data_IF_194358814044
#
_entry.id   IF_194358814044
#
_cell.length_a   1.000
_cell.length_b   1.000
_cell.length_c   1.000
_cell.angle_alpha   90.00
_cell.angle_beta   90.00
_cell.angle_gamma   90.00
#
_symmetry.space_group_name_H-M   'P 1'
#
loop_
_entity.id
_entity.type
_entity.pdbx_description
1 polymer ?
#
# COMPACT_ATOMS: atom_id res chain seq x y z
N UNK A 1 -6.77 9.34 23.66
CA UNK A 1 -7.42 9.28 22.59
C UNK A 1 -8.32 10.45 22.05
N UNK A 2 -7.85 12.29 22.88
CA UNK A 2 -8.73 13.42 22.36
C UNK A 2 -7.56 13.94 21.44
N UNK A 3 -6.52 14.05 21.21
CA UNK A 3 -5.62 14.98 20.33
C UNK A 3 -6.10 14.71 19.07
N UNK A 4 -6.05 13.59 18.61
CA UNK A 4 -6.75 12.82 17.05
C UNK A 4 -8.10 13.38 16.45
N UNK A 5 -8.53 13.24 17.11
CA UNK A 5 -10.14 14.02 17.20
C UNK A 5 -10.02 15.41 17.07
N UNK A 6 -9.40 16.08 17.80
CA UNK A 6 -9.25 17.67 18.08
C UNK A 6 -8.71 17.98 16.89
N UNK A 7 -7.57 17.51 16.38
CA UNK A 7 -6.78 17.82 15.13
C UNK A 7 -7.53 17.46 13.82
N UNK A 8 -8.74 16.07 13.97
CA UNK A 8 -9.56 16.11 12.66
C UNK A 8 -10.53 17.34 12.74
N UNK A 9 -11.22 17.55 13.30
CA UNK A 9 -12.23 18.39 14.12
C UNK A 9 -11.63 20.30 13.49
N UNK A 10 -10.27 20.41 13.57
CA UNK A 10 -9.35 21.71 13.35
C UNK A 10 -9.39 21.54 11.69
N UNK A 11 -9.35 20.79 11.37
CA UNK A 11 -8.70 20.89 9.29
C UNK A 11 -9.48 19.86 8.73
N UNK A 12 -10.87 19.43 8.65
CA UNK A 12 -11.24 18.46 7.92
C UNK A 12 -10.82 18.08 6.62
N UNK A 13 -10.24 19.72 5.67
CA UNK A 13 -10.44 19.33 4.17
C UNK A 13 -8.60 18.45 4.82
N UNK A 14 -7.42 18.78 4.92
CA UNK A 14 -6.18 18.61 5.44
C UNK A 14 -6.07 16.65 5.75
N UNK A 15 -7.25 16.51 6.48
CA UNK A 15 -7.26 14.94 7.02
C UNK A 15 -7.83 14.19 6.11
N UNK A 16 -8.67 14.63 5.17
CA UNK A 16 -9.24 14.14 4.22
C UNK A 16 -8.29 13.94 3.15
N UNK A 17 -7.69 14.83 2.55
CA UNK A 17 -6.06 14.97 1.45
C UNK A 17 -5.67 14.12 1.94
N UNK A 18 -4.93 13.77 3.28
CA UNK A 18 -4.13 12.87 3.57
C UNK A 18 -4.36 11.75 4.19
N UNK A 19 -5.79 11.22 4.23
CA UNK A 19 -6.54 10.21 3.84
C UNK A 19 -6.76 9.54 2.76
N UNK A 20 -7.07 9.97 1.99
CA UNK A 20 -6.66 10.12 0.20
C UNK A 20 -5.27 9.64 -0.21
N UNK A 21 -4.27 10.42 -0.06
CA UNK A 21 -2.72 9.93 -0.35
C UNK A 21 -2.38 8.46 0.50
N UNK A 22 -2.93 8.25 1.82
CA UNK A 22 -2.25 7.30 2.41
C UNK A 22 -3.12 6.06 1.86
N UNK A 23 -4.68 6.22 1.48
CA UNK A 23 -5.54 4.82 0.63
C UNK A 23 -4.78 4.48 -0.08
N UNK A 24 -4.30 6.00 -1.39
CA UNK A 24 -3.84 5.57 -2.86
C UNK A 24 -2.90 5.11 -2.95
N UNK A 25 -1.77 5.45 -1.75
CA UNK A 25 -0.33 5.42 -1.59
C UNK A 25 -0.54 3.39 -1.58
N UNK A 26 -1.47 3.46 -0.30
CA UNK A 26 -1.71 1.48 -0.18
C UNK A 26 -2.18 1.12 -1.33
N UNK A 27 -2.93 1.68 -2.10
CA UNK A 27 -3.81 0.69 -3.19
C UNK A 27 -2.76 0.49 -3.99
N UNK A 28 -1.33 1.20 -4.47
CA UNK A 28 -0.88 1.27 -5.69
C UNK A 28 0.40 0.48 -4.79
N UNK A 29 0.39 0.28 -3.84
CA UNK A 29 1.64 -0.78 -3.50
C UNK A 29 1.24 -2.30 -3.49
N UNK A 30 0.26 -2.16 -3.05
CA UNK A 30 -0.60 -3.86 -3.83
C UNK A 30 -0.75 -4.02 -4.62
N UNK A 31 -0.79 -3.50 -5.53
CA UNK A 31 -1.37 -3.60 -7.13
C UNK A 31 0.77 -3.91 -7.92
N UNK A 32 1.25 -3.28 -7.27
CA UNK A 32 3.12 -3.40 -7.59
C UNK A 32 3.38 -4.61 -6.86
N UNK A 33 2.64 -4.81 -5.74
CA UNK A 33 3.17 -6.21 -4.85
C UNK A 33 2.33 -7.75 -5.80
N UNK A 34 1.16 -7.37 -6.42
CA UNK A 34 0.83 -8.52 -6.91
C UNK A 34 1.08 -8.36 -8.55
N UNK A 35 1.64 -7.40 -9.27
CA UNK A 35 2.31 -7.46 -10.22
C UNK A 35 3.96 -8.29 -10.18
N UNK A 36 4.57 -8.07 -9.24
CA UNK A 36 5.78 -8.14 -8.80
C UNK A 36 5.28 -10.22 -8.60
N UNK A 37 4.59 -10.29 -7.91
CA UNK A 37 4.05 -11.81 -7.81
C UNK A 37 3.99 -12.34 -9.02
N UNK A 38 3.44 -11.95 -10.04
CA UNK A 38 2.69 -12.61 -11.15
C UNK A 38 3.99 -12.65 -12.10
N UNK A 39 4.68 -12.00 -11.87
CA UNK A 39 6.31 -11.84 -12.86
C UNK A 39 6.98 -12.80 -12.43
N UNK A 40 7.51 -12.79 -10.96
CA UNK A 40 8.30 -14.10 -10.14
C UNK A 40 7.43 -15.14 -10.87
N UNK A 41 6.30 -15.58 -11.11
CA UNK A 41 5.66 -17.02 -11.22
C UNK A 41 6.14 -17.01 -12.57
N UNK A 42 5.56 -15.62 -13.46
CA UNK A 42 5.95 -16.24 -14.95
C UNK A 42 7.89 -16.63 -14.83
N UNK A 43 8.34 -15.70 -14.32
CA UNK A 43 9.66 -16.06 -14.51
C UNK A 43 10.12 -17.78 -14.27
N UNK A 44 9.51 -18.05 -13.37
CA UNK A 44 9.86 -19.39 -12.07
C UNK A 44 9.81 -20.71 -13.21
N UNK A 45 8.20 -20.26 -13.76
CA UNK A 45 7.69 -21.18 -14.83
C UNK A 45 8.92 -20.93 -16.25
N UNK A 46 9.19 -19.75 -16.78
CA UNK A 46 10.31 -20.30 -17.91
C UNK A 46 11.68 -20.89 -17.43
N UNK A 47 11.80 -20.85 -16.01
CA UNK A 47 13.32 -21.84 -15.36
C UNK A 47 12.97 -22.92 -15.45
N UNK A 48 11.97 -23.30 -14.82
CA UNK A 48 11.61 -24.08 -14.70
C UNK A 48 11.29 -25.52 -16.49
N UNK A 49 11.18 -24.48 -17.32
CA UNK A 49 11.11 -25.29 -18.69
C UNK A 49 12.50 -25.35 -18.90
N UNK A 50 13.40 -24.31 -18.46
CA UNK A 50 14.62 -24.42 -18.73
C UNK A 50 15.77 -25.53 -17.61
N UNK A 51 15.05 -26.35 -16.55
CA UNK A 51 15.93 -26.95 -15.64
C UNK A 51 16.57 -25.83 -14.74
N UNK A 52 16.14 -24.77 -14.68
CA UNK A 52 17.02 -23.74 -13.48
C UNK A 52 16.22 -23.90 -12.23
N UNK A 53 17.29 -23.30 -10.93
CA UNK A 53 16.18 -23.18 -10.05
C UNK A 53 15.74 -22.09 -10.10
N UNK A 54 14.49 -22.28 -9.33
CA UNK A 54 13.55 -20.73 -9.36
C UNK A 54 14.08 -20.28 -8.10
N UNK A 55 13.67 -19.15 -8.94
CA UNK A 55 13.73 -17.73 -7.56
C UNK A 55 13.14 -17.28 -6.61
N UNK A 56 13.53 -17.21 -6.00
CA UNK A 56 12.59 -16.70 -4.09
C UNK A 56 12.68 -14.66 -4.40
N UNK A 57 12.75 -14.01 -5.13
CA UNK A 57 12.59 -12.55 -5.62
C UNK A 57 12.89 -12.02 -6.67
N UNK A 58 12.32 -11.09 -7.08
CA UNK A 58 12.34 -10.54 -8.31
C UNK A 58 13.96 -9.76 -8.14
N UNK A 59 14.27 -9.55 -6.99
CA UNK A 59 15.74 -9.14 -6.51
C UNK A 59 16.59 -9.70 -7.30
N UNK A 60 16.53 -11.40 -7.30
CA UNK A 60 17.46 -11.93 -7.78
C UNK A 60 17.81 -12.22 -9.73
N UNK A 61 16.42 -11.84 -9.65
CA UNK A 61 15.80 -11.88 -11.34
C UNK A 61 16.96 -10.36 -11.70
N UNK A 62 16.59 -9.09 -11.03
CA UNK A 62 17.22 -7.92 -11.21
C UNK A 62 17.61 -7.15 -10.13
N UNK A 63 18.88 -7.39 -9.99
CA UNK A 63 19.78 -7.18 -9.33
C UNK A 63 20.29 -5.25 -9.05
N UNK A 64 20.26 -5.03 -10.85
CA UNK A 64 20.16 -3.26 -11.07
C UNK A 64 18.94 -2.28 -10.13
N UNK A 65 17.95 -3.23 -9.80
CA UNK A 65 16.50 -2.57 -9.39
C UNK A 65 16.83 -2.20 -8.24
N UNK A 66 16.12 -0.97 -7.28
CA UNK A 66 16.12 -1.19 -6.07
C UNK A 66 14.51 -1.67 -5.24
N UNK A 67 14.74 -2.85 -4.74
CA UNK A 67 13.46 -3.42 -4.63
C UNK A 67 13.18 -3.35 -3.20
N UNK A 68 13.57 -2.78 -2.55
CA UNK A 68 12.69 -1.79 -1.11
C UNK A 68 11.42 -0.95 -1.48
N UNK A 69 11.43 -0.84 -2.36
CA UNK A 69 9.99 -0.16 -3.34
C UNK A 69 8.82 -0.94 -3.83
N UNK A 70 9.11 -2.16 -3.97
CA UNK A 70 8.55 -3.53 -4.16
C UNK A 70 7.57 -3.76 -3.20
N UNK A 71 6.60 -4.02 -3.00
CA UNK A 71 5.98 -5.16 -1.56
C UNK A 71 5.99 -6.51 -1.80
N UNK A 72 7.15 -7.04 -2.24
CA UNK A 72 7.38 -8.75 -2.71
C UNK A 72 7.44 -9.41 -1.24
N UNK A 73 7.09 -9.01 -0.24
CA UNK A 73 7.62 -9.91 0.73
C UNK A 73 6.26 -9.27 1.70
N UNK A 74 5.86 -10.53 2.55
CA UNK A 74 4.40 -10.62 3.33
C UNK A 74 4.47 -9.18 4.30
N UNK A 75 5.39 -8.89 4.52
CA UNK A 75 5.61 -7.29 5.91
C UNK A 75 5.26 -6.03 4.40
N UNK A 76 6.17 -6.26 3.34
CA UNK A 76 5.59 -5.53 2.30
C UNK A 76 3.83 -5.07 2.33
N UNK A 77 3.68 -6.79 1.82
CA UNK A 77 2.22 -6.17 1.88
C UNK A 77 0.96 -6.13 3.18
N UNK A 78 1.22 -6.45 4.50
CA UNK A 78 1.10 -5.57 5.41
C UNK A 78 1.09 -4.32 5.93
N UNK A 79 2.43 -3.86 5.26
CA UNK A 79 2.31 -2.26 5.84
C UNK A 79 1.64 -1.91 4.74
N UNK A 80 1.69 -2.05 3.62
CA UNK A 80 0.51 -1.50 2.46
C UNK A 80 -1.24 -1.98 2.69
N UNK A 81 -1.32 -2.62 3.54
CA UNK A 81 -3.05 -3.04 4.01
C UNK A 81 -2.73 -1.92 5.05
N UNK A 82 -1.98 -1.61 6.24
CA UNK A 82 -2.34 -0.98 7.08
C UNK A 82 -2.22 0.31 6.67
N UNK A 83 -1.29 0.84 5.85
CA UNK A 83 -1.99 2.29 4.81
C UNK A 83 -3.42 2.47 4.06
N UNK A 84 -3.88 1.11 3.71
CA UNK A 84 -4.89 1.07 2.74
C UNK A 84 -6.08 1.49 4.50
N UNK A 85 -5.92 0.73 5.39
CA UNK A 85 -6.65 0.76 6.21
C UNK A 85 -7.06 2.14 7.19
N UNK A 86 -5.44 2.46 7.62
CA UNK A 86 -5.62 3.56 7.87
C UNK A 86 -6.12 5.01 6.92
N UNK A 87 -5.82 5.08 6.17
CA UNK A 87 -6.59 5.73 5.27
C UNK A 87 -8.04 5.83 5.01
N UNK A 88 -8.54 4.56 4.43
CA UNK A 88 -10.48 4.77 5.35
C UNK A 88 -10.62 4.95 6.38
N UNK A 89 -10.30 4.99 7.68
CA UNK A 89 -10.49 5.50 8.36
C UNK A 89 -10.57 6.64 8.99
N UNK A 90 -9.45 7.51 8.51
CA UNK A 90 -9.32 9.60 8.25
C UNK A 90 -10.12 9.42 7.54
N UNK A 91 -10.33 9.11 6.07
CA UNK A 91 -11.41 9.65 5.28
C UNK A 91 -13.21 9.69 6.04
N UNK A 92 -12.79 8.03 6.61
CA UNK A 92 -14.81 8.25 7.25
C UNK A 92 -14.66 9.17 8.25
N UNK A 93 -13.58 9.47 9.26
CA UNK A 93 -13.60 10.50 10.36
C UNK A 93 -13.91 11.99 9.63
N UNK A 94 -13.19 12.26 8.44
CA UNK A 94 -13.01 13.41 8.06
C UNK A 94 -14.79 13.49 7.24
N UNK A 95 -14.98 12.81 6.81
CA UNK A 95 -16.23 13.21 6.31
C UNK A 95 -17.27 13.23 7.27
N UNK A 96 -17.48 11.99 8.39
CA UNK A 96 -17.98 12.60 9.71
C UNK A 96 -18.30 14.01 10.24
N UNK A 97 -16.98 14.30 10.33
CA UNK A 97 -16.70 15.42 10.73
C UNK A 97 -17.34 16.73 9.98
N UNK A 98 -17.02 16.75 9.07
CA UNK A 98 -17.44 17.87 7.69
C UNK A 98 -19.16 17.77 7.81
N UNK A 99 -19.74 16.65 8.15
CA UNK A 99 -21.24 16.23 8.12
C UNK A 99 -21.25 16.77 9.19
N UNK A 100 -21.31 17.09 9.91
CA UNK A 100 -21.68 17.36 11.51
C UNK A 100 -21.43 18.64 11.65
N UNK A 101 -20.30 19.88 10.49
CA UNK A 101 -19.95 20.99 11.10
C UNK A 101 -21.09 21.80 9.94
N UNK A 102 -21.86 21.16 8.92
CA UNK A 102 -22.68 21.98 8.28
C UNK A 102 -23.99 21.95 8.17
N UNK A 103 -24.39 22.05 9.80
CA UNK A 103 -25.48 22.31 10.62
C UNK A 103 -24.97 23.27 11.17
#
# INVERSE_FOLDING_TARGET
>A
MNGLYSLIRRSPKATLVLGKTLLLAGAILIVGAVFARADLMNLNAERAQAQLPALKFLAEAYPQYPTWLVPETALGFTISGVLVVAGMLLVHFAEKARSLSGR
#
